data_IF_290567340949
#
_entry.id   IF_290567340949
#
_cell.length_a   1.000
_cell.length_b   1.000
_cell.length_c   1.000
_cell.angle_alpha   90.00
_cell.angle_beta   90.00
_cell.angle_gamma   90.00
#
_symmetry.space_group_name_H-M   'P 1'
#
loop_
_entity.id
_entity.type
_entity.pdbx_description
1 polymer ?
#
# COMPACT_ATOMS: atom_id res chain seq x y z
N UNK A 1 1.72 -18.00 -4.21
CA UNK A 1 1.66 -16.87 -4.19
C UNK A 1 2.09 -16.69 -2.47
N UNK A 2 1.58 -17.81 -1.61
CA UNK A 2 1.58 -17.99 -0.03
C UNK A 2 2.70 -18.58 -0.20
N UNK A 3 3.97 -19.33 -0.94
CA UNK A 3 5.48 -19.96 -0.25
C UNK A 3 6.01 -18.15 -0.32
N UNK A 4 5.83 -17.73 -1.83
CA UNK A 4 6.76 -16.13 -2.07
C UNK A 4 6.28 -15.43 -0.70
N UNK A 5 5.20 -15.14 0.02
CA UNK A 5 5.11 -14.23 0.84
C UNK A 5 5.66 -14.45 2.05
N UNK A 6 5.80 -15.89 2.38
CA UNK A 6 6.36 -16.40 3.33
C UNK A 6 7.64 -16.53 3.72
N UNK A 7 8.31 -16.81 2.38
CA UNK A 7 10.10 -16.32 2.06
C UNK A 7 10.39 -14.78 2.54
N UNK A 8 9.69 -13.87 2.02
CA UNK A 8 9.44 -12.19 1.90
C UNK A 8 9.69 -11.76 3.40
N UNK A 9 8.54 -12.44 4.22
CA UNK A 9 8.25 -12.36 5.78
C UNK A 9 9.16 -12.78 6.14
N UNK A 10 9.89 -13.87 6.15
CA UNK A 10 11.07 -14.46 6.73
C UNK A 10 12.37 -13.39 7.02
N UNK A 11 13.00 -13.26 5.48
CA UNK A 11 13.89 -12.32 5.36
C UNK A 11 13.63 -11.07 5.90
N UNK A 12 12.31 -10.04 5.56
CA UNK A 12 12.82 -8.95 6.65
C UNK A 12 12.48 -9.00 8.02
N UNK A 13 12.02 -10.46 8.62
CA UNK A 13 12.28 -10.48 10.29
C UNK A 13 13.95 -10.26 10.61
N UNK A 14 14.62 -11.77 9.59
CA UNK A 14 15.90 -11.68 9.09
C UNK A 14 16.58 -10.61 9.49
N UNK A 15 16.54 -9.75 8.93
CA UNK A 15 17.28 -8.41 8.47
C UNK A 15 17.11 -7.38 9.52
N UNK A 16 15.85 -7.58 10.29
CA UNK A 16 15.34 -6.39 11.30
C UNK A 16 16.15 -7.02 12.40
N UNK A 17 16.13 -8.32 12.97
CA UNK A 17 16.61 -9.36 13.93
C UNK A 17 18.62 -8.73 13.82
N UNK A 18 18.87 -8.56 12.97
CA UNK A 18 20.40 -8.20 12.12
C UNK A 18 20.83 -6.78 13.14
N UNK A 19 19.72 -6.13 12.48
CA UNK A 19 20.05 -4.77 13.22
C UNK A 19 19.95 -3.44 11.94
N UNK A 20 19.75 -4.21 10.75
CA UNK A 20 19.37 -3.44 9.20
C UNK A 20 18.72 -2.72 9.68
N UNK A 21 18.29 -1.28 9.23
CA UNK A 21 17.36 -0.42 9.01
C UNK A 21 16.75 -0.44 7.39
N UNK A 22 15.29 -0.70 7.58
CA UNK A 22 14.62 -1.35 6.53
C UNK A 22 13.88 -0.14 6.28
N UNK A 23 14.27 1.10 5.32
CA UNK A 23 13.64 2.03 5.20
C UNK A 23 12.81 1.55 4.05
N UNK A 24 11.06 1.98 4.03
CA UNK A 24 10.38 1.87 3.54
C UNK A 24 10.36 3.10 2.63
N UNK A 25 10.05 3.22 1.37
CA UNK A 25 9.74 4.73 0.50
C UNK A 25 8.76 5.11 0.91
N UNK A 26 9.02 6.43 0.72
CA UNK A 26 7.62 7.36 1.43
C UNK A 26 6.99 7.40 0.42
N UNK A 27 5.81 7.83 0.65
CA UNK A 27 4.37 8.38 0.41
C UNK A 27 4.47 8.69 -1.66
N UNK A 28 5.69 9.40 -1.35
CA UNK A 28 6.36 10.17 -3.19
C UNK A 28 6.80 8.69 -4.00
N UNK A 29 7.53 7.79 -3.20
CA UNK A 29 8.18 6.74 -4.12
C UNK A 29 7.59 5.46 -4.77
N UNK A 30 5.96 5.79 -4.12
CA UNK A 30 4.97 4.37 -4.06
C UNK A 30 3.51 4.79 -5.00
N UNK A 31 3.97 6.33 -5.00
CA UNK A 31 2.36 6.96 -5.26
C UNK A 31 2.32 6.77 -6.83
N UNK A 32 3.10 6.65 -7.51
CA UNK A 32 3.38 6.81 -9.54
C UNK A 32 2.81 5.10 -9.71
N UNK A 33 3.86 4.26 -8.90
CA UNK A 33 3.70 2.50 -9.54
C UNK A 33 1.93 2.05 -9.15
N UNK A 34 1.48 2.77 -7.80
CA UNK A 34 0.14 2.53 -7.08
C UNK A 34 -0.58 3.08 -8.09
N UNK A 35 -0.93 4.30 -8.37
CA UNK A 35 -1.79 4.59 -9.45
C UNK A 35 -2.15 3.82 -9.87
N UNK A 36 -0.68 4.08 -11.11
CA UNK A 36 -0.88 3.35 -12.68
C UNK A 36 -1.06 1.89 -12.39
N UNK A 37 -1.00 1.11 -11.54
CA UNK A 37 -1.86 -0.22 -11.12
C UNK A 37 -2.86 -0.43 -10.66
N UNK A 38 -3.50 0.68 -9.87
CA UNK A 38 -4.90 0.72 -8.89
C UNK A 38 -5.73 1.54 -9.31
N UNK A 39 -5.99 2.70 -9.82
CA UNK A 39 -6.39 3.79 -10.41
C UNK A 39 -7.32 3.35 -12.04
N UNK A 40 -8.26 3.67 -10.83
CA UNK A 40 -9.09 3.07 -12.08
C UNK A 40 -9.50 1.33 -12.87
N UNK A 41 -8.94 0.87 -12.07
CA UNK A 41 -9.23 -0.90 -12.60
C UNK A 41 -9.97 -1.72 -11.08
N UNK A 42 -10.74 -2.41 -12.45
CA UNK A 42 -12.08 -3.33 -10.86
C UNK A 42 -10.86 -4.49 -10.60
N UNK A 43 -10.74 -4.63 -9.38
CA UNK A 43 -9.85 -6.11 -9.16
C UNK A 43 -11.06 -7.06 -8.91
N UNK A 44 -10.45 -8.21 -8.49
CA UNK A 44 -10.84 -9.09 -7.82
C UNK A 44 -10.53 -9.30 -6.40
N UNK A 45 -11.83 -10.03 -5.51
CA UNK A 45 -11.19 -10.01 -4.41
C UNK A 45 -10.84 -11.41 -4.00
N UNK A 46 -9.87 -11.87 -2.67
CA UNK A 46 -10.09 -13.75 -2.85
C UNK A 46 -11.16 -14.15 -3.18
N UNK A 47 -12.49 -14.05 -3.23
CA UNK A 47 -13.32 -14.92 -3.62
C UNK A 47 -14.14 -14.86 -5.03
N UNK A 48 -13.02 -14.40 -5.79
CA UNK A 48 -13.21 -13.51 -7.06
C UNK A 48 -14.41 -12.87 -7.62
N UNK A 49 -14.96 -12.15 -6.81
CA UNK A 49 -15.98 -11.09 -6.73
C UNK A 49 -15.01 -9.75 -7.08
N UNK A 50 -16.18 -8.75 -7.93
CA UNK A 50 -15.19 -7.59 -8.73
C UNK A 50 -15.58 -6.74 -7.13
N UNK A 51 -14.24 -5.75 -7.58
CA UNK A 51 -13.90 -4.58 -6.33
C UNK A 51 -13.86 -3.56 -6.76
N UNK A 52 -14.84 -2.52 -7.01
CA UNK A 52 -14.94 -1.49 -7.32
C UNK A 52 -13.57 -0.86 -8.03
N UNK A 53 -13.01 0.25 -8.51
CA UNK A 53 -12.28 1.07 -8.98
C UNK A 53 -11.29 1.44 -7.91
N UNK A 54 -10.19 1.31 -7.45
CA UNK A 54 -9.25 2.35 -6.22
C UNK A 54 -9.26 3.70 -6.81
N UNK A 55 -9.22 4.96 -6.04
CA UNK A 55 -9.18 5.86 -6.41
C UNK A 55 -7.71 6.38 -6.09
N UNK A 56 -7.02 7.36 -7.22
CA UNK A 56 -5.63 7.45 -6.84
C UNK A 56 -5.22 7.86 -5.32
N UNK A 57 -3.76 7.24 -5.20
CA UNK A 57 -3.43 8.70 -3.89
C UNK A 57 -2.63 9.60 -4.07
N UNK A 58 -2.84 10.43 -3.36
CA UNK A 58 -2.21 11.94 -3.98
C UNK A 58 -1.07 12.28 -2.41
N UNK A 59 -0.22 13.36 -2.87
CA UNK A 59 0.85 13.14 -1.55
C UNK A 59 0.69 13.41 -0.31
N UNK A 60 -0.44 14.01 0.08
CA UNK A 60 -1.04 14.43 1.29
C UNK A 60 -1.50 13.70 2.02
N UNK A 61 -1.79 12.41 1.67
CA UNK A 61 -2.63 11.03 1.92
C UNK A 61 -2.72 10.15 3.24
N UNK A 62 -3.10 10.06 3.68
CA UNK A 62 -3.91 8.81 4.95
C UNK A 62 -5.44 8.56 4.83
N UNK A 63 -5.87 9.01 3.57
CA UNK A 63 -6.59 8.56 2.61
C UNK A 63 -6.68 9.61 1.10
N UNK A 64 -5.85 10.31 0.77
CA UNK A 64 -5.53 11.88 1.39
C UNK A 64 -5.30 12.85 2.24
N UNK A 65 -5.95 12.33 3.31
CA UNK A 65 -5.32 12.02 4.95
C UNK A 65 -6.04 11.27 5.56
N UNK A 66 -7.62 10.55 5.46
CA UNK A 66 -8.52 10.58 5.65
C UNK A 66 -9.93 11.69 5.56
N UNK A 67 -9.46 12.48 4.33
CA UNK A 67 -10.11 13.73 3.77
C UNK A 67 -10.87 14.74 4.15
N UNK A 68 -10.78 14.69 5.67
CA UNK A 68 -12.23 15.90 6.19
C UNK A 68 -12.41 16.04 7.62
N UNK A 69 -11.44 15.50 8.41
CA UNK A 69 -11.77 15.20 9.75
C UNK A 69 -10.86 15.98 10.99
N UNK A 70 -10.92 16.93 10.70
CA UNK A 70 -10.49 18.42 11.48
C UNK A 70 -11.02 19.61 10.86
N UNK A 71 -12.03 19.42 9.59
CA UNK A 71 -12.65 21.02 9.53
C UNK A 71 -13.46 20.94 10.43
N UNK A 72 -12.72 22.10 11.37
CA UNK A 72 -13.46 23.14 12.74
C UNK A 72 -14.44 22.45 13.32
N UNK A 73 -13.70 22.31 14.74
CA UNK A 73 -14.62 22.41 15.98
C UNK A 73 -13.45 23.03 17.30
#
# INVERSE_FOLDING_TARGET
EDAWMTFFHRKLRATIEAGHMIKLPGPSNIMVPFNAYFEGKTLKDTNGEAVGPRPARDATSIRGKLDGRASKI
#
